data_IF_041938594842
#
_entry.id   IF_041938594842
#
_cell.length_a   1.000
_cell.length_b   1.000
_cell.length_c   1.000
_cell.angle_alpha   90.00
_cell.angle_beta   90.00
_cell.angle_gamma   90.00
#
_symmetry.space_group_name_H-M   'P 1'
#
loop_
_entity.id
_entity.type
_entity.pdbx_description
1 polymer ?
#
# COMPACT_ATOMS: atom_id res chain seq x y z
N UNK A 1 -7.59 -8.78 8.53
CA UNK A 1 -7.54 -7.97 9.98
C UNK A 1 -6.92 -6.46 9.39
N UNK A 2 -7.68 -5.35 8.73
CA UNK A 2 -7.12 -4.32 8.53
C UNK A 2 -6.46 -3.25 9.98
N UNK A 3 -5.08 -2.77 9.90
CA UNK A 3 -4.37 -2.57 11.26
C UNK A 3 -5.06 -1.03 11.61
N UNK A 4 -5.01 -0.34 10.41
CA UNK A 4 -5.60 1.33 10.59
C UNK A 4 -7.19 1.49 10.10
N UNK A 5 -7.82 0.70 9.30
CA UNK A 5 -9.08 0.78 9.15
C UNK A 5 -10.22 0.99 10.26
N UNK A 6 -11.07 1.94 10.24
CA UNK A 6 -11.99 2.16 11.64
C UNK A 6 -11.50 2.48 12.74
N UNK A 7 -9.84 2.87 12.93
CA UNK A 7 -9.34 3.32 13.96
C UNK A 7 -9.59 5.16 14.20
N UNK A 8 -10.06 5.18 15.38
CA UNK A 8 -9.71 6.43 15.43
C UNK A 8 -8.27 7.07 16.15
N UNK A 9 -7.72 8.15 16.28
CA UNK A 9 -6.59 8.34 16.83
C UNK A 9 -6.65 10.14 17.42
N UNK A 10 -6.41 10.09 18.65
CA UNK A 10 -6.77 11.08 19.43
C UNK A 10 -5.63 12.58 19.24
N UNK A 11 -4.53 12.32 18.63
CA UNK A 11 -3.43 12.70 18.04
C UNK A 11 -2.58 12.77 17.26
N UNK A 12 -1.41 13.40 16.74
CA UNK A 12 -0.73 12.96 15.07
C UNK A 12 0.36 11.84 16.26
N UNK A 13 0.76 12.11 16.89
CA UNK A 13 1.80 11.06 17.78
C UNK A 13 0.89 9.66 17.84
N UNK A 14 0.12 9.30 17.69
CA UNK A 14 -0.70 8.63 17.43
C UNK A 14 -0.98 7.34 16.78
N UNK A 15 -1.05 8.52 15.45
CA UNK A 15 -1.25 8.01 14.36
C UNK A 15 -0.01 7.99 13.86
N UNK A 16 1.34 8.76 13.92
CA UNK A 16 2.61 8.35 13.59
C UNK A 16 3.02 7.14 14.03
N UNK A 17 3.13 6.60 15.12
CA UNK A 17 3.15 5.44 16.12
C UNK A 17 2.47 4.24 15.29
N UNK A 18 0.98 4.61 14.74
CA UNK A 18 0.12 3.35 14.35
C UNK A 18 1.14 3.40 12.85
N UNK A 19 1.42 4.21 12.11
CA UNK A 19 1.47 3.75 10.83
C UNK A 19 3.20 3.37 11.07
N UNK A 20 4.46 4.06 11.62
CA UNK A 20 5.70 3.35 11.95
C UNK A 20 5.59 1.46 12.31
N UNK A 21 4.26 0.95 13.29
CA UNK A 21 4.35 0.07 13.78
C UNK A 21 3.92 -0.96 12.55
N UNK A 22 2.44 -0.42 11.70
CA UNK A 22 2.08 -0.84 10.42
C UNK A 22 3.33 -1.41 9.45
N UNK A 23 4.00 -0.67 9.36
CA UNK A 23 5.52 -0.11 8.67
C UNK A 23 6.21 -1.37 8.87
N UNK A 24 6.50 -1.75 10.15
CA UNK A 24 7.57 -2.08 10.87
C UNK A 24 6.97 -4.27 10.55
N UNK A 25 5.99 -3.75 10.76
CA UNK A 25 5.09 -5.07 10.86
C UNK A 25 5.21 -6.35 9.68
N UNK A 26 5.34 -5.12 8.72
CA UNK A 26 5.46 -5.79 6.73
C UNK A 26 6.59 -6.85 7.35
N UNK A 27 6.97 -8.03 6.27
CA UNK A 27 8.06 -8.61 5.98
C UNK A 27 8.94 -7.68 4.90
N UNK A 28 10.12 -7.90 4.37
CA UNK A 28 10.42 -7.07 3.38
C UNK A 28 9.88 -7.45 2.05
N UNK A 29 9.34 -8.59 1.95
CA UNK A 29 8.72 -9.14 0.82
C UNK A 29 7.68 -8.36 0.81
N UNK A 30 6.93 -8.17 1.40
CA UNK A 30 5.73 -7.20 1.34
C UNK A 30 6.01 -6.20 0.46
N UNK A 31 7.57 -5.13 0.90
CA UNK A 31 7.73 -4.29 -0.46
C UNK A 31 8.40 -4.55 -1.67
N UNK A 32 8.79 -5.97 -1.44
CA UNK A 32 9.62 -6.61 -2.68
C UNK A 32 8.59 -6.50 -4.07
N UNK A 33 7.63 -7.08 -3.36
CA UNK A 33 6.45 -7.89 -4.17
C UNK A 33 5.19 -6.89 -5.01
N UNK A 34 5.28 -5.07 -4.09
CA UNK A 34 4.74 -4.24 -4.54
C UNK A 34 5.63 -3.51 -5.90
N UNK A 35 6.75 -3.91 -5.76
CA UNK A 35 7.94 -3.50 -6.74
C UNK A 35 7.98 -4.04 -8.19
N UNK A 36 7.77 -5.33 -7.71
CA UNK A 36 7.93 -6.32 -8.60
C UNK A 36 6.95 -6.41 -9.33
N UNK A 37 5.52 -5.87 -8.89
CA UNK A 37 4.41 -5.56 -9.45
C UNK A 37 4.23 -4.35 -10.51
N UNK A 38 4.92 -3.74 -10.40
CA UNK A 38 5.14 -2.77 -11.28
C UNK A 38 5.08 -2.91 -12.78
N UNK A 39 5.88 -3.29 -13.28
CA UNK A 39 6.21 -3.95 -14.66
C UNK A 39 4.79 -4.70 -15.13
N UNK A 40 3.88 -5.33 -14.15
CA UNK A 40 2.81 -6.09 -14.80
C UNK A 40 2.17 -4.73 -14.64
N UNK A 41 1.65 -3.81 -14.30
CA UNK A 41 1.11 -2.76 -14.20
C UNK A 41 1.05 -1.63 -15.61
N UNK A 42 2.96 -1.69 -15.31
CA UNK A 42 3.19 -1.15 -17.11
C UNK A 42 2.45 -1.92 -17.86
N UNK A 43 2.31 -3.13 -18.33
CA UNK A 43 1.89 -3.63 -19.19
C UNK A 43 0.24 -3.42 -19.22
N UNK A 44 -0.45 -3.44 -18.49
CA UNK A 44 -2.23 -3.16 -18.26
C UNK A 44 -2.09 -1.61 -18.44
N UNK A 45 -1.30 -0.95 -18.34
CA UNK A 45 -1.54 0.60 -19.00
C UNK A 45 -1.61 0.66 -20.42
N UNK A 46 -0.25 0.09 -21.16
CA UNK A 46 -0.44 -0.25 -22.73
C UNK A 46 -1.76 -0.85 -23.42
N UNK A 47 -1.87 -2.12 -22.63
CA UNK A 47 -3.11 -2.58 -23.59
C UNK A 47 -4.52 -2.21 -22.78
N UNK A 48 -4.61 -1.08 -21.83
CA UNK A 48 -5.86 -0.26 -21.45
C UNK A 48 -5.62 1.11 -22.51
N UNK A 49 -4.63 1.24 -23.23
CA UNK A 49 -4.45 2.70 -24.21
C UNK A 49 -4.22 3.87 -23.37
N UNK A 50 -3.18 3.64 -22.09
CA UNK A 50 -3.59 4.68 -21.23
C UNK A 50 -4.94 4.96 -20.02
N UNK A 51 -5.79 4.02 -20.72
CA UNK A 51 -6.82 4.45 -18.93
C UNK A 51 -6.51 3.60 -17.39
N UNK A 52 -7.33 3.93 -16.74
CA UNK A 52 -6.73 3.35 -15.46
C UNK A 52 -6.94 1.95 -14.99
N UNK A 53 -5.92 1.46 -14.25
CA UNK A 53 -6.16 -0.02 -13.96
C UNK A 53 -6.99 -0.35 -12.70
N UNK A 54 -8.10 -0.37 -13.10
CA UNK A 54 -8.87 -1.05 -11.89
C UNK A 54 -10.37 -0.07 -12.00
N UNK A 55 -11.37 -0.54 -12.63
CA UNK A 55 -12.75 -0.87 -12.53
C UNK A 55 -12.71 -2.00 -11.99
#
# INVERSE_FOLDING_TARGET
MCFVRGKKFNNDEATKTAIDTFSNSKPTEFFKRGIDHLVKRWQEIIEKGGNYIGD
#
